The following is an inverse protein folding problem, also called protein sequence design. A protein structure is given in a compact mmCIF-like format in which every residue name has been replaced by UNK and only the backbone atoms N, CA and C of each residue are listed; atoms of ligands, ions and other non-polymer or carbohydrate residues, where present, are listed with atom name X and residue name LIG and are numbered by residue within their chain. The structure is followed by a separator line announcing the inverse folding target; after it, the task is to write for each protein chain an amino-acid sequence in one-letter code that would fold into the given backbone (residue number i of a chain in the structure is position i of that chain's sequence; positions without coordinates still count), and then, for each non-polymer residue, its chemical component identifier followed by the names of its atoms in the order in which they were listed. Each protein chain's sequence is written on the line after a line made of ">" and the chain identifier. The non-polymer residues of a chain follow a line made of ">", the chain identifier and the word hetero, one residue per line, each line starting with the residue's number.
data_IF_704353541943
#
_entry.id   IF_704353541943
#
_cell.length_a   1.000
_cell.length_b   1.000
_cell.length_c   1.000
_cell.angle_alpha   90.00
_cell.angle_beta   90.00
_cell.angle_gamma   90.00
#
_symmetry.space_group_name_H-M   'P 1'
#
loop_
_entity.id
_entity.type
_entity.pdbx_description
1 polymer ?
#
# COMPACT_ATOMS: atom_id res chain seq x y z
N UNK A 1 5.31 -12.60 43.20
CA UNK A 1 5.94 -12.34 41.93
C UNK A 1 5.67 -10.91 41.60
N UNK A 2 6.21 -10.09 41.85
CA UNK A 2 5.89 -8.93 41.03
C UNK A 2 5.98 -8.44 39.70
N UNK A 3 4.91 -8.51 39.42
CA UNK A 3 4.30 -8.02 37.96
C UNK A 3 5.07 -6.29 38.02
N UNK A 4 5.77 -6.08 36.96
CA UNK A 4 6.63 -4.87 36.85
C UNK A 4 5.52 -4.49 35.79
N UNK A 5 4.35 -3.69 35.55
CA UNK A 5 4.01 -3.10 35.12
C UNK A 5 4.95 -1.88 34.26
N UNK A 6 5.09 -2.25 33.29
CA UNK A 6 5.86 -1.78 32.14
C UNK A 6 4.77 -0.77 31.50
N UNK A 7 5.18 0.75 31.99
CA UNK A 7 4.59 2.09 31.41
C UNK A 7 4.83 1.72 30.42
N UNK A 8 4.07 1.68 29.25
CA UNK A 8 4.34 2.39 27.74
C UNK A 8 4.48 3.60 27.49
N UNK A 9 5.31 4.21 27.03
CA UNK A 9 5.34 5.71 26.78
C UNK A 9 4.99 5.64 25.80
N UNK A 10 5.03 6.81 24.83
CA UNK A 10 4.44 7.80 24.03
C UNK A 10 5.51 7.09 22.73
N UNK A 11 6.67 7.03 23.30
CA UNK A 11 8.03 6.53 22.27
C UNK A 11 7.89 5.00 21.59
N UNK A 12 7.22 4.13 22.59
CA UNK A 12 6.92 2.95 22.84
C UNK A 12 6.27 2.99 21.60
N UNK A 13 5.02 2.97 20.78
CA UNK A 13 4.41 2.72 20.27
C UNK A 13 3.89 3.75 18.98
N UNK A 14 5.45 4.63 18.87
CA UNK A 14 4.86 5.91 17.88
C UNK A 14 4.94 5.28 16.66
N UNK A 15 4.37 5.15 15.59
CA UNK A 15 4.81 4.83 14.17
C UNK A 15 4.89 3.27 13.95
N UNK A 16 4.32 2.52 14.96
CA UNK A 16 4.25 1.29 14.81
C UNK A 16 3.26 0.66 13.76
N UNK A 17 2.23 1.45 13.49
CA UNK A 17 1.42 1.22 12.46
C UNK A 17 1.22 2.08 11.31
N UNK A 18 2.75 2.25 10.74
CA UNK A 18 3.50 3.00 9.79
C UNK A 18 4.44 2.23 9.12
N UNK A 19 4.36 1.79 7.74
CA UNK A 19 5.43 0.94 7.30
C UNK A 19 6.54 2.43 6.56
N UNK A 20 7.14 2.50 7.67
CA UNK A 20 8.47 3.89 7.31
C UNK A 20 9.33 3.09 7.48
N UNK A 21 10.62 4.09 6.75
CA UNK A 21 12.22 3.70 6.77
C UNK A 21 12.96 2.21 7.59
N UNK A 22 12.37 2.97 9.19
CA UNK A 22 13.02 1.89 10.15
C UNK A 22 12.20 0.00 9.67
N UNK A 23 11.08 0.34 9.85
CA UNK A 23 9.91 -1.13 9.32
C UNK A 23 11.20 -1.74 7.86
N UNK A 24 10.74 -0.91 7.35
CA UNK A 24 10.89 -1.10 5.78
C UNK A 24 12.21 -2.12 5.60
N UNK A 25 13.50 -1.11 6.36
CA UNK A 25 14.64 -1.81 6.52
C UNK A 25 14.35 -3.56 7.26
N UNK A 26 13.43 -4.17 7.78
CA UNK A 26 13.26 -5.53 8.16
C UNK A 26 12.66 -6.16 6.81
N UNK A 27 12.38 -5.86 6.11
CA UNK A 27 11.19 -6.51 5.02
C UNK A 27 12.15 -6.28 3.49
N UNK A 28 12.59 -4.97 3.29
CA UNK A 28 13.52 -5.37 2.04
C UNK A 28 14.83 -5.77 2.08
N UNK A 29 15.02 -6.19 0.92
CA UNK A 29 16.64 -6.01 -0.08
C UNK A 29 17.39 -4.90 0.70
N UNK A 30 18.84 -4.94 1.10
CA UNK A 30 19.61 -3.33 0.70
C UNK A 30 19.54 -2.63 -0.22
N UNK A 31 19.44 -3.54 -1.61
CA UNK A 31 19.03 -2.70 -2.98
C UNK A 31 17.57 -1.88 -2.59
N UNK A 32 16.86 -2.97 -2.52
CA UNK A 32 15.24 -2.36 -2.54
C UNK A 32 15.11 -0.85 -1.68
N UNK A 33 15.89 -1.15 -0.50
CA UNK A 33 15.92 0.00 0.43
C UNK A 33 16.59 1.20 0.16
N UNK A 34 17.56 1.54 -0.52
CA UNK A 34 18.66 1.93 -0.97
C UNK A 34 17.71 2.63 -2.06
N UNK A 35 17.11 2.37 -2.90
CA UNK A 35 16.40 2.67 -3.69
C UNK A 35 14.86 3.47 -3.45
N UNK A 36 14.47 3.06 -2.78
CA UNK A 36 12.94 3.55 -2.08
C UNK A 36 13.70 4.66 -0.96
N UNK A 37 14.79 4.98 -0.20
CA UNK A 37 15.08 5.97 0.25
C UNK A 37 15.75 7.43 -0.90
N UNK A 38 15.90 6.76 -2.00
CA UNK A 38 16.31 7.54 -2.65
C UNK A 38 15.11 8.65 -3.30
N UNK A 39 14.26 7.25 -3.72
CA UNK A 39 12.41 8.16 -3.99
C UNK A 39 12.03 8.93 -3.10
N UNK A 40 11.87 9.09 -1.82
CA UNK A 40 11.41 9.25 -0.94
C UNK A 40 12.18 10.64 -0.57
N UNK A 41 13.21 10.77 -1.05
CA UNK A 41 13.93 12.42 -0.71
C UNK A 41 13.96 12.90 -2.11
N UNK A 42 14.23 11.91 -3.22
CA UNK A 42 14.26 13.25 -4.30
C UNK A 42 12.56 12.90 -4.57
N UNK A 43 11.63 12.57 -4.16
CA UNK A 43 10.08 12.88 -4.61
C UNK A 43 9.79 11.84 -5.71
N UNK A 44 10.40 10.97 -6.34
CA UNK A 44 10.26 10.16 -7.41
C UNK A 44 9.38 9.02 -7.06
N UNK A 45 9.24 8.43 -8.57
CA UNK A 45 8.50 7.39 -8.17
C UNK A 45 8.66 5.93 -7.88
N UNK A 46 8.45 4.97 -7.41
CA UNK A 46 9.76 3.74 -7.21
C UNK A 46 10.11 3.17 -8.32
N UNK A 47 11.00 2.42 -8.33
CA UNK A 47 11.31 1.93 -10.46
C UNK A 47 10.33 0.39 -10.01
N UNK A 48 9.85 -0.07 -11.46
CA UNK A 48 9.76 -1.06 -11.37
C UNK A 48 10.00 -2.01 -11.23
N UNK A 49 11.12 -2.62 -11.51
CA UNK A 49 12.46 -3.36 -10.72
C UNK A 49 12.91 -3.85 -9.12
N UNK A 50 12.25 -2.67 -9.02
CA UNK A 50 11.65 -3.01 -7.49
C UNK A 50 10.28 -2.97 -6.65
N UNK A 51 9.50 -2.35 -7.57
CA UNK A 51 8.03 -2.57 -6.75
C UNK A 51 7.57 -4.21 -6.17
N UNK A 52 7.49 -5.02 -7.27
CA UNK A 52 6.97 -6.28 -6.67
C UNK A 52 7.65 -7.02 -5.26
N UNK A 53 8.53 -6.30 -5.11
CA UNK A 53 9.31 -6.50 -3.97
C UNK A 53 8.95 -5.89 -2.31
N UNK A 54 8.90 -4.51 -2.96
CA UNK A 54 8.36 -3.66 -1.86
C UNK A 54 6.77 -3.70 -1.50
N UNK A 55 6.18 -4.38 -2.61
CA UNK A 55 4.20 -5.10 -2.97
C UNK A 55 4.97 -6.14 -1.66
N UNK A 56 5.48 -6.72 -1.96
CA UNK A 56 5.52 -8.41 -0.79
C UNK A 56 5.50 -7.73 0.48
N UNK A 57 6.91 -6.94 0.51
CA UNK A 57 7.43 -6.56 1.55
C UNK A 57 6.06 -6.05 2.53
N UNK A 58 5.43 -4.96 1.62
CA UNK A 58 4.31 -4.42 2.57
C UNK A 58 2.87 -5.08 2.24
N UNK A 59 3.19 -6.04 2.00
CA UNK A 59 1.86 -7.16 2.06
C UNK A 59 2.62 -8.09 3.42
N UNK A 60 3.59 -8.38 3.56
CA UNK A 60 3.93 -9.33 4.62
C UNK A 60 3.64 -8.45 5.74
N UNK A 61 3.98 -7.36 5.71
CA UNK A 61 3.55 -6.56 7.16
C UNK A 61 2.29 -6.49 7.53
N UNK A 62 1.59 -5.87 6.60
CA UNK A 62 0.02 -5.76 6.61
C UNK A 62 -0.50 -6.84 7.12
N UNK A 63 -0.03 -8.13 6.69
CA UNK A 63 -1.18 -9.45 7.17
C UNK A 63 -0.73 -9.70 8.70
N UNK A 64 0.84 -9.79 9.02
CA UNK A 64 1.72 -9.82 10.17
C UNK A 64 0.47 -8.61 11.19
N UNK A 65 0.16 -7.55 10.95
CA UNK A 65 -0.52 -6.73 11.75
C UNK A 65 -2.13 -7.16 11.36
N UNK A 66 -2.52 -8.52 11.11
CA UNK A 66 -4.01 -8.84 10.75
C UNK A 66 -4.83 -8.01 9.83
N UNK A 67 -3.84 -7.16 8.62
CA UNK A 67 -4.40 -6.86 7.54
C UNK A 67 -5.21 -7.98 6.87
N UNK A 68 -7.07 -7.43 6.17
CA UNK A 68 -6.97 -8.60 5.13
C UNK A 68 -7.26 -7.45 3.58
N UNK A 69 -7.56 -6.38 3.94
CA UNK A 69 -7.92 -5.57 2.76
C UNK A 69 -6.60 -4.48 2.40
N UNK A 70 -6.51 -4.14 1.48
CA UNK A 70 -5.79 -2.87 0.98
C UNK A 70 -6.24 -1.78 0.43
N UNK A 71 -6.35 -0.50 0.38
CA UNK A 71 -6.64 0.36 -0.12
C UNK A 71 -6.02 1.71 -0.65
N UNK A 72 -6.23 2.34 -1.94
CA UNK A 72 -5.45 3.05 -2.29
C UNK A 72 -6.36 4.73 -1.59
N UNK A 73 -5.44 5.47 -0.64
CA UNK A 73 -5.95 6.28 -0.13
C UNK A 73 -5.56 7.77 -0.53
N UNK A 74 -6.93 8.46 -1.23
CA UNK A 74 -6.47 9.71 -1.41
C UNK A 74 -7.85 10.94 -1.28
N UNK A 75 -7.47 12.16 -0.95
CA UNK A 75 -8.25 13.11 -0.88
C UNK A 75 -8.62 13.85 -2.67
N UNK A 76 -9.97 13.92 -2.82
CA UNK A 76 -10.87 13.97 -4.18
C UNK A 76 -10.96 15.66 -3.33
N UNK A 77 -10.85 16.79 -4.80
CA UNK A 77 -11.58 17.78 -4.05
C UNK A 77 -12.71 18.03 -3.62
N UNK A 78 -13.50 17.07 -3.39
CA UNK A 78 -14.67 17.55 -2.87
C UNK A 78 -14.36 17.08 -1.60
N UNK A 79 -13.33 17.27 -1.08
CA UNK A 79 -13.02 17.26 0.86
C UNK A 79 -13.30 16.43 1.64
N UNK A 80 -13.78 15.34 0.91
CA UNK A 80 -14.08 13.72 1.97
C UNK A 80 -12.78 13.13 1.24
N UNK A 81 -12.31 11.98 2.07
CA UNK A 81 -11.26 10.93 1.59
C UNK A 81 -12.20 9.71 0.74
N UNK A 82 -11.61 9.59 -0.33
CA UNK A 82 -12.05 8.46 -1.25
C UNK A 82 -11.34 6.96 -0.75
N UNK A 83 -12.24 5.98 -0.55
CA UNK A 83 -11.27 4.92 -0.31
C UNK A 83 -12.05 3.71 -0.82
N UNK A 84 -11.36 2.81 -1.77
CA UNK A 84 -11.65 1.59 -2.47
C UNK A 84 -10.77 0.73 -1.61
N UNK A 85 -11.90 -0.34 -1.16
CA UNK A 85 -10.96 -1.20 -0.51
C UNK A 85 -10.85 -2.37 -1.01
N UNK A 86 -9.58 -2.69 -1.50
CA UNK A 86 -9.31 -4.57 -2.10
C UNK A 86 -9.16 -5.39 -1.22
N UNK A 87 -9.19 -6.58 -1.43
CA UNK A 87 -9.16 -8.06 -0.35
C UNK A 87 -7.72 -8.52 -0.92
N UNK A 88 -6.64 -8.87 -0.29
CA UNK A 88 -6.05 -9.62 -0.17
C UNK A 88 -6.05 -11.03 -0.81
N UNK A 89 -6.82 -11.17 -0.64
CA UNK A 89 -7.31 -12.92 -0.89
C UNK A 89 -7.75 -12.81 -2.25
N UNK A 90 -7.55 -13.60 -3.17
CA UNK A 90 -8.10 -14.12 -4.20
C UNK A 90 -8.28 -15.60 -4.23
N UNK A 91 -9.65 -16.41 -4.80
CA UNK A 91 -9.80 -17.94 -5.11
C UNK A 91 -8.37 -18.51 -5.60
N UNK A 92 -8.08 -19.58 -5.50
CA UNK A 92 -6.92 -20.42 -6.44
C UNK A 92 -7.47 -20.98 -7.37
N UNK A 93 -8.64 -21.16 -7.52
CA UNK A 93 -9.19 -22.22 -8.24
C UNK A 93 -9.33 -23.55 -8.46
N UNK A 94 -8.58 -24.17 -7.45
CA UNK A 94 -8.72 -25.37 -6.35
C UNK A 94 -9.23 -25.97 -5.58
N UNK A 95 -10.10 -24.41 -4.51
CA UNK A 95 -10.77 -24.33 -3.85
C UNK A 95 -9.99 -23.89 -2.21
N UNK A 96 -8.91 -23.57 -2.66
CA UNK A 96 -8.44 -22.35 -1.42
C UNK A 96 -8.26 -21.15 -1.87
N UNK A 97 -7.15 -20.62 -0.95
CA UNK A 97 -7.13 -19.23 -1.72
C UNK A 97 -5.72 -18.84 -1.57
N UNK A 98 -5.34 -17.65 -2.06
CA UNK A 98 -3.84 -16.98 -2.30
C UNK A 98 -4.32 -15.86 -1.67
N UNK A 99 -2.86 -14.77 -1.53
CA UNK A 99 -2.71 -13.65 -1.11
C UNK A 99 -1.85 -12.81 -2.33
N UNK A 100 -2.41 -11.87 -2.66
CA UNK A 100 -1.96 -10.57 -3.73
C UNK A 100 -2.10 -9.58 -3.16
N UNK A 101 -1.09 -9.08 -4.11
CA UNK A 101 -0.52 -7.90 -3.77
C UNK A 101 1.14 -7.77 -4.79
N UNK A 102 0.75 -6.50 -5.55
CA UNK A 102 1.70 -6.99 -6.50
C UNK A 102 2.40 -5.53 -6.73
N UNK A 103 4.09 -4.95 -7.49
CA UNK A 103 4.41 -3.46 -7.68
C UNK A 103 2.97 -3.16 -8.36
N UNK A 104 2.47 -3.53 -9.18
CA UNK A 104 1.43 -2.89 -10.04
C UNK A 104 0.18 -2.05 -9.34
N UNK A 105 0.16 -2.28 -7.93
CA UNK A 105 -0.69 -1.53 -7.31
C UNK A 105 -0.05 -0.58 -6.73
N UNK A 106 1.23 -0.16 -6.53
CA UNK A 106 2.27 0.58 -6.13
C UNK A 106 2.37 1.57 -7.21
N UNK A 107 2.85 1.17 -8.51
CA UNK A 107 3.04 1.79 -9.77
C UNK A 107 1.96 2.15 -10.42
N UNK A 108 2.21 3.31 -11.36
CA UNK A 108 1.05 3.90 -12.42
C UNK A 108 1.18 2.75 -13.60
N UNK A 109 0.19 2.08 -13.84
CA UNK A 109 -0.17 0.96 -15.08
C UNK A 109 0.11 1.63 -15.94
N UNK A 110 0.95 0.85 -17.33
CA UNK A 110 1.04 1.53 -18.74
C UNK A 110 -0.80 1.63 -18.76
N UNK A 111 -0.87 2.66 -19.76
CA UNK A 111 -2.62 2.66 -20.54
C UNK A 111 -2.41 1.33 -21.74
N UNK A 112 -3.06 0.37 -21.02
CA UNK A 112 -3.41 -0.49 -21.60
C UNK A 112 -4.49 -0.04 -22.78
N UNK A 113 -3.76 -0.12 -24.07
CA UNK A 113 -4.29 0.61 -25.01
C UNK A 113 -5.13 -1.02 -25.81
N UNK A 114 -6.16 -1.58 -25.11
CA UNK A 114 -6.89 -2.76 -25.48
C UNK A 114 -7.88 -1.94 -26.06
N UNK A 115 -8.12 -1.19 -27.12
CA UNK A 115 -9.06 -0.86 -28.14
C UNK A 115 -10.30 -1.57 -28.12
N UNK A 116 -11.66 -0.91 -27.31
CA UNK A 116 -12.57 -1.02 -27.83
C UNK A 116 -13.07 -0.39 -28.94
N UNK A 117 -13.54 -0.64 -30.29
CA UNK A 117 -14.17 0.01 -30.94
C UNK A 117 -15.42 -0.05 -30.88
N UNK A 118 -16.01 0.74 -29.92
CA UNK A 118 -17.21 1.47 -29.86
C UNK A 118 -17.25 3.01 -29.42
N UNK A 119 -17.71 3.68 -30.38
CA UNK A 119 -18.10 5.04 -30.23
C UNK A 119 -19.04 5.20 -28.92
N UNK A 120 -18.87 6.18 -28.09
CA UNK A 120 -20.49 6.13 -26.74
C UNK A 120 -19.48 6.93 -25.81
N UNK A 121 -19.81 8.37 -26.35
CA UNK A 121 -19.31 9.45 -24.86
C UNK A 121 -19.25 9.42 -23.64
N UNK A 122 -18.13 9.85 -23.50
CA UNK A 122 -17.41 10.55 -22.14
C UNK A 122 -17.63 9.38 -20.80
N UNK A 123 -16.57 9.92 -20.15
CA UNK A 123 -16.57 9.93 -18.67
C UNK A 123 -15.51 8.43 -17.70
N UNK A 124 -14.60 8.07 -17.96
CA UNK A 124 -14.24 7.69 -16.72
C UNK A 124 -12.49 7.77 -16.96
N UNK A 125 -11.92 8.51 -17.27
CA UNK A 125 -10.62 9.03 -17.67
C UNK A 125 -10.09 9.65 -16.73
N UNK A 126 -10.63 9.99 -15.93
CA UNK A 126 -10.17 10.79 -13.72
C UNK A 126 -10.47 10.21 -12.97
N UNK A 127 -10.28 8.59 -12.97
CA UNK A 127 -10.48 7.43 -12.26
C UNK A 127 -8.73 6.97 -12.07
N UNK A 128 -8.35 6.79 -13.63
CA UNK A 128 -7.10 6.40 -13.34
C UNK A 128 -6.00 6.95 -13.00
N UNK A 129 -5.50 7.93 -12.57
CA UNK A 129 -4.83 8.78 -12.41
C UNK A 129 -4.28 8.46 -10.50
N UNK A 130 -4.89 8.14 -9.90
CA UNK A 130 -4.51 8.00 -8.01
C UNK A 130 -4.18 6.48 -8.09
N UNK A 131 -3.36 5.46 -8.81
CA UNK A 131 -3.03 4.36 -8.46
C UNK A 131 -1.77 4.16 -8.11
N UNK A 132 -0.86 5.42 -8.44
CA UNK A 132 0.69 5.54 -7.88
C UNK A 132 0.99 5.71 -6.51
N UNK A 133 1.82 4.89 -5.57
CA UNK A 133 2.01 4.96 -4.27
C UNK A 133 2.99 6.59 -4.58
N UNK A 134 2.74 7.20 -3.64
CA UNK A 134 3.74 8.16 -3.13
C UNK A 134 4.78 7.98 -2.31
N UNK A 135 5.74 7.84 -2.50
CA UNK A 135 6.90 7.29 -1.43
C UNK A 135 7.42 8.17 -0.55
N UNK A 136 6.98 9.09 -0.69
CA UNK A 136 6.62 10.66 0.65
C UNK A 136 6.35 10.31 2.05
N UNK A 137 5.09 10.12 1.23
CA UNK A 137 3.96 9.75 2.21
C UNK A 137 3.89 7.98 2.32
N UNK A 138 4.44 7.58 3.83
CA UNK A 138 4.25 6.03 3.75
C UNK A 138 3.26 5.47 4.30
N UNK A 139 3.07 4.08 3.64
CA UNK A 139 1.81 2.99 3.99
C UNK A 139 1.67 3.22 5.11
N UNK A 140 0.17 3.26 6.07
CA UNK A 140 0.27 2.54 7.05
C UNK A 140 -1.29 1.94 7.19
N UNK A 141 -1.62 1.43 8.38
CA UNK A 141 -2.67 0.24 9.03
C UNK A 141 -3.26 1.64 9.61
N UNK A 142 -4.94 1.20 9.24
CA UNK A 142 -5.95 1.42 9.77
C UNK A 142 -6.99 0.43 10.05
N UNK A 143 -7.10 0.52 11.55
CA UNK A 143 -7.75 -0.12 11.90
C UNK A 143 -9.34 0.00 12.30
N UNK A 144 -10.38 -0.85 11.83
CA UNK A 144 -11.66 -0.65 11.98
C UNK A 144 -12.39 -1.60 12.76
N UNK A 145 -13.63 -2.00 12.33
CA UNK A 145 -13.97 -3.04 13.35
C UNK A 145 -14.56 -4.19 12.53
N UNK A 146 -13.96 -3.84 11.44
CA UNK A 146 -14.38 -4.83 10.59
C UNK A 146 -12.82 -5.23 10.06
N UNK A 147 -11.77 -5.21 10.97
CA UNK A 147 -10.43 -5.50 10.85
C UNK A 147 -9.62 -4.59 10.25
N UNK A 148 -8.20 -4.75 10.28
CA UNK A 148 -7.39 -3.73 9.57
C UNK A 148 -7.12 -3.52 8.36
N UNK A 149 -6.51 -2.45 7.91
CA UNK A 149 -6.76 -2.55 6.35
C UNK A 149 -5.59 -1.61 5.93
N UNK A 150 -4.35 -2.00 4.72
CA UNK A 150 -3.79 -1.40 4.20
C UNK A 150 -3.71 -0.35 3.79
N UNK A 151 -3.67 1.39 3.97
CA UNK A 151 -3.82 2.75 3.25
C UNK A 151 -2.62 2.59 2.57
N UNK A 152 -2.26 2.68 1.19
CA UNK A 152 -1.62 3.27 0.34
C UNK A 152 -1.58 4.73 0.03
N UNK A 153 -1.22 5.52 0.44
CA UNK A 153 -1.25 7.25 -0.05
C UNK A 153 -0.93 7.46 -1.59
N UNK A 154 -1.68 7.98 -2.33
CA UNK A 154 -1.98 8.28 -3.58
C UNK A 154 -1.96 9.64 -3.91
N UNK A 155 -1.41 9.34 -5.16
CA UNK A 155 -1.58 11.15 -5.79
C UNK A 155 -1.92 11.45 -7.33
#
# INVERSE_FOLDING_TARGET
>A
MTTKTDIETVADYYGENVFNLKTMRNYLSDKAYKNLLAATREGTCIDAGIADEVADAMKTWALSKGATHFTHWFQPLTGSTAEKHDSFIEPDSEGGVMLKFSGKELIKGEPDASSFPSGGLRATFEARGYTAWDPTSPAFMKEGENGSTLCIPTA
#
